data_IF_492123113738
#
_entry.id   IF_492123113738
#
_cell.length_a   1.000
_cell.length_b   1.000
_cell.length_c   1.000
_cell.angle_alpha   90.00
_cell.angle_beta   90.00
_cell.angle_gamma   90.00
#
_symmetry.space_group_name_H-M   'P 1'
#
loop_
_entity.id
_entity.type
_entity.pdbx_description
1 polymer ?
#
# COMPACT_ATOMS: atom_id res chain seq x y z
N UNK A 1 25.34 11.70 4.68
CA UNK A 1 24.63 10.72 3.34
C UNK A 1 23.99 9.33 4.01
N UNK A 2 23.71 9.11 5.38
CA UNK A 2 23.08 7.83 5.99
C UNK A 2 21.61 8.48 5.46
N UNK A 3 21.05 9.49 5.39
CA UNK A 3 19.35 10.05 5.24
C UNK A 3 18.81 10.22 3.70
N UNK A 4 19.94 9.64 2.72
CA UNK A 4 19.62 9.81 1.65
C UNK A 4 18.90 8.17 1.01
N UNK A 5 19.67 7.10 1.56
CA UNK A 5 19.80 5.60 1.94
C UNK A 5 18.28 5.11 2.15
N UNK A 6 17.42 6.34 3.45
CA UNK A 6 16.64 6.04 4.24
C UNK A 6 15.33 6.28 3.34
N UNK A 7 15.74 7.49 2.87
CA UNK A 7 14.69 8.30 1.74
C UNK A 7 13.84 7.26 0.19
N UNK A 8 15.47 7.13 -0.39
CA UNK A 8 15.13 5.56 -1.24
C UNK A 8 14.92 4.54 -1.34
N UNK A 9 15.08 3.85 0.22
CA UNK A 9 14.11 2.78 0.74
C UNK A 9 12.92 2.89 0.87
N UNK A 10 12.19 3.69 1.11
CA UNK A 10 10.75 3.88 1.54
C UNK A 10 10.08 4.14 0.23
N UNK A 11 10.88 5.01 -0.81
CA UNK A 11 10.25 5.49 -2.10
C UNK A 11 9.74 3.74 -2.92
N UNK A 12 11.28 3.26 -2.76
CA UNK A 12 11.25 1.65 -3.46
C UNK A 12 9.91 0.93 -2.81
N UNK A 13 9.44 0.77 -1.72
CA UNK A 13 9.01 0.28 -1.06
C UNK A 13 7.37 1.07 -1.13
N UNK A 14 6.88 1.69 -1.33
CA UNK A 14 5.78 2.64 -1.88
C UNK A 14 5.53 2.13 -3.63
N UNK A 15 6.64 2.46 -4.12
CA UNK A 15 6.47 1.89 -5.58
C UNK A 15 6.13 0.08 -5.30
N UNK A 16 7.00 -0.86 -4.56
CA UNK A 16 6.42 -2.29 -4.87
C UNK A 16 5.30 -1.91 -4.09
N UNK A 17 4.58 -1.58 -3.35
CA UNK A 17 2.55 -1.64 -2.74
C UNK A 17 2.35 -1.45 -3.70
N UNK A 18 2.29 -0.08 -4.72
CA UNK A 18 1.73 0.28 -5.82
C UNK A 18 1.17 -0.85 -6.52
N UNK A 19 2.86 -1.80 -6.87
CA UNK A 19 2.71 -2.79 -7.93
C UNK A 19 1.74 -4.23 -7.30
N UNK A 20 2.04 -4.21 -5.77
CA UNK A 20 1.07 -5.60 -5.30
C UNK A 20 -0.42 -5.16 -5.50
N UNK A 21 -0.81 -3.44 -5.54
CA UNK A 21 -2.01 -2.89 -5.51
C UNK A 21 -2.69 -3.68 -7.05
N UNK A 22 -1.68 -3.07 -8.05
CA UNK A 22 -1.89 -3.34 -9.34
C UNK A 22 -2.20 -4.53 -9.80
N UNK A 23 -1.33 -6.08 -9.28
CA UNK A 23 -1.66 -6.93 -9.22
C UNK A 23 -2.91 -7.65 -8.70
N UNK A 24 -3.25 -6.71 -7.83
CA UNK A 24 -4.10 -7.57 -6.91
C UNK A 24 -5.47 -7.10 -7.67
N UNK A 25 -5.40 -5.55 -7.94
CA UNK A 25 -6.93 -5.23 -8.71
C UNK A 25 -7.27 -6.03 -10.08
N UNK A 26 -6.02 -6.57 -10.88
CA UNK A 26 -6.50 -7.25 -12.12
C UNK A 26 -6.12 -9.14 -11.51
N UNK A 27 -5.92 -9.26 -10.46
CA UNK A 27 -6.58 -10.51 -9.72
C UNK A 27 -7.70 -10.53 -9.70
N UNK A 28 -8.88 -9.65 -9.02
CA UNK A 28 -10.25 -9.78 -8.79
C UNK A 28 -10.76 -9.59 -9.65
N UNK A 29 -10.27 -8.54 -10.68
CA UNK A 29 -11.42 -8.70 -11.94
C UNK A 29 -11.07 -9.31 -12.76
N UNK A 30 -10.11 -10.68 -12.79
CA UNK A 30 -9.91 -11.91 -13.79
C UNK A 30 -10.79 -13.01 -13.21
N UNK A 31 -11.02 -13.10 -11.59
CA UNK A 31 -11.75 -13.85 -10.98
C UNK A 31 -12.90 -13.10 -10.09
N UNK A 32 -13.97 -13.01 -10.70
CA UNK A 32 -15.09 -12.51 -10.26
C UNK A 32 -16.12 -12.93 -9.33
N UNK A 33 -15.38 -12.93 -8.31
CA UNK A 33 -16.87 -13.23 -7.21
C UNK A 33 -17.75 -12.51 -6.79
N UNK A 34 -18.65 -13.27 -6.12
CA UNK A 34 -19.61 -12.00 -5.61
C UNK A 34 -19.77 -10.89 -4.84
N UNK A 35 -18.30 -10.60 -4.11
CA UNK A 35 -17.73 -9.37 -2.95
C UNK A 35 -16.80 -8.63 -3.83
N UNK A 36 -16.71 -8.80 -5.37
CA UNK A 36 -15.31 -8.12 -6.28
C UNK A 36 -16.08 -6.85 -6.00
N UNK A 37 -17.24 -6.07 -6.52
CA UNK A 37 -17.29 -4.75 -6.12
C UNK A 37 -17.23 -4.00 -4.71
N UNK A 38 -17.10 -4.91 -3.68
CA UNK A 38 -16.52 -4.20 -2.35
C UNK A 38 -14.85 -4.59 -2.48
N UNK A 39 -14.43 -5.38 -2.92
CA UNK A 39 -13.19 -5.77 -2.66
C UNK A 39 -11.90 -4.34 -3.65
N UNK A 40 -12.55 -4.22 -4.54
CA UNK A 40 -12.05 -3.15 -5.65
C UNK A 40 -12.27 -2.33 -4.55
N UNK A 41 -13.56 -1.58 -3.70
CA UNK A 41 -13.41 -0.59 -3.21
C UNK A 41 -12.43 -0.36 -1.94
N UNK A 42 -11.89 -1.87 -1.69
CA UNK A 42 -10.91 -1.72 -0.41
C UNK A 42 -10.09 -1.29 -1.27
N UNK A 43 -9.95 -2.22 -2.47
CA UNK A 43 -8.26 -1.06 -3.23
C UNK A 43 -8.67 -0.15 -3.27
N UNK A 44 -9.45 1.36 -3.84
CA UNK A 44 -9.66 2.09 -3.74
C UNK A 44 -8.95 3.13 -2.93
N UNK A 45 -9.35 2.42 -1.58
CA UNK A 45 -9.03 2.99 -0.12
C UNK A 45 -7.30 3.23 0.22
N UNK A 46 -7.36 1.86 -0.39
CA UNK A 46 -5.50 1.79 0.02
C UNK A 46 -4.66 2.54 -1.06
N UNK A 47 -5.18 2.76 -2.41
CA UNK A 47 -4.25 3.50 -3.12
C UNK A 47 -4.58 4.89 -2.84
N UNK A 48 -5.88 5.36 -2.14
CA UNK A 48 -6.14 7.00 -1.67
C UNK A 48 -4.83 6.96 -0.45
N UNK A 49 -4.70 5.98 0.59
CA UNK A 49 -3.75 6.18 1.47
C UNK A 49 -2.17 6.09 0.74
N UNK A 50 -1.82 5.43 -0.07
CA UNK A 50 -0.64 5.15 -0.54
C UNK A 50 -0.36 6.43 -1.05
N UNK A 51 -1.04 7.16 -1.83
CA UNK A 51 -1.33 8.79 -3.10
C UNK A 51 -0.73 9.88 -1.78
N UNK A 52 -1.84 9.87 -0.81
CA UNK A 52 -1.39 10.59 0.24
C UNK A 52 -0.29 10.35 0.83
N UNK A 53 0.03 9.27 1.29
CA UNK A 53 1.83 8.82 1.76
C UNK A 53 2.88 9.20 1.29
N UNK A 54 2.94 8.99 -0.10
CA UNK A 54 3.72 9.40 -1.73
C UNK A 54 3.59 10.68 -1.81
N UNK A 55 2.66 11.72 -1.83
CA UNK A 55 2.60 12.91 -1.80
C UNK A 55 2.96 14.11 -0.50
N UNK A 56 2.76 13.10 0.63
CA UNK A 56 3.18 14.30 2.09
C UNK A 56 4.87 13.71 1.95
N UNK A 57 5.29 12.56 1.38
CA UNK A 57 6.95 12.41 1.36
C UNK A 57 7.54 13.30 0.40
N UNK A 58 6.70 13.13 -1.13
CA UNK A 58 7.44 14.19 -1.82
C UNK A 58 7.27 15.90 -1.61
N UNK A 59 6.59 15.94 -0.84
CA UNK A 59 6.64 17.82 -0.07
C UNK A 59 7.25 18.08 1.04
N UNK A 60 8.21 16.75 1.19
CA UNK A 60 8.96 16.80 2.83
C UNK A 60 10.28 17.55 2.34
N UNK A 61 10.70 18.65 2.94
CA UNK A 61 12.22 18.91 2.55
C UNK A 61 13.42 17.89 3.38
N UNK A 62 14.39 18.12 3.31
CA UNK A 62 15.70 16.85 3.94
C UNK A 62 14.81 17.54 5.41
N UNK A 63 15.24 18.90 5.94
CA UNK A 63 15.47 19.48 7.02
C UNK A 63 13.92 18.47 7.79
N UNK A 64 12.90 18.50 7.65
CA UNK A 64 11.75 17.95 7.91
C UNK A 64 12.11 16.56 8.29
N UNK A 65 12.14 15.64 7.11
CA UNK A 65 12.35 14.14 6.76
C UNK A 65 13.14 13.72 7.61
N UNK A 66 14.33 14.06 8.84
CA UNK A 66 14.98 13.72 9.71
C UNK A 66 13.85 13.96 11.00
N UNK A 67 13.16 14.20 10.90
CA UNK A 67 12.18 14.12 12.09
C UNK A 67 10.47 13.39 11.86
N UNK A 68 10.33 13.42 10.00
CA UNK A 68 9.08 13.07 9.92
C UNK A 68 9.71 11.48 9.66
N UNK A 69 10.83 11.41 8.88
CA UNK A 69 10.55 9.99 8.27
C UNK A 69 10.39 8.73 9.18
N UNK A 70 10.38 8.99 10.55
CA UNK A 70 10.37 7.67 11.37
C UNK A 70 8.78 7.22 11.04
N UNK A 71 7.47 8.18 11.19
CA UNK A 71 6.77 7.99 11.53
C UNK A 71 5.80 8.01 9.82
N UNK A 72 6.41 8.55 8.43
CA UNK A 72 6.58 8.25 7.31
C UNK A 72 6.43 6.51 7.14
N UNK A 73 7.82 6.33 7.77
CA UNK A 73 8.16 4.42 7.92
C UNK A 73 7.13 3.85 8.56
N UNK A 74 6.60 4.25 9.86
CA UNK A 74 5.16 3.43 10.44
C UNK A 74 4.16 3.87 9.65
N UNK A 75 3.55 4.92 9.14
CA UNK A 75 2.57 4.89 8.08
C UNK A 75 2.20 3.91 7.53
N UNK A 76 3.94 3.67 6.34
CA UNK A 76 3.92 2.57 5.16
C UNK A 76 3.62 1.38 5.77
N UNK A 77 4.70 1.09 6.94
CA UNK A 77 4.17 -0.37 7.55
C UNK A 77 2.77 -0.70 7.86
N UNK A 78 2.12 0.31 8.70
CA UNK A 78 1.27 0.19 9.00
C UNK A 78 -0.06 -0.06 7.92
N UNK A 79 -0.01 0.81 6.57
CA UNK A 79 -0.86 0.32 5.24
C UNK A 79 -0.19 -1.02 4.31
N UNK A 80 0.79 -1.44 4.69
CA UNK A 80 1.16 -2.97 3.86
C UNK A 80 0.77 -3.68 5.02
N UNK A 81 1.05 -3.66 6.37
CA UNK A 81 0.36 -4.31 6.87
C UNK A 81 -1.21 -5.12 7.36
N UNK A 82 -1.78 -3.75 7.41
CA UNK A 82 -2.93 -3.74 6.84
C UNK A 82 -3.75 -4.38 5.40
N UNK A 83 -2.88 -3.96 4.37
CA UNK A 83 -3.17 -4.75 3.25
C UNK A 83 -2.84 -5.80 3.39
N UNK A 84 -1.82 -6.96 3.51
CA UNK A 84 -1.60 -8.06 3.81
C UNK A 84 -2.21 -8.94 4.47
N UNK A 85 -3.25 -8.41 5.83
CA UNK A 85 -4.25 -8.86 6.47
C UNK A 85 -5.37 -9.08 5.19
N UNK A 86 -5.78 -7.91 4.50
CA UNK A 86 -6.94 -7.67 4.13
C UNK A 86 -7.01 -8.81 3.19
N UNK A 87 -5.17 -9.10 2.00
CA UNK A 87 -5.28 -10.23 1.07
C UNK A 87 -5.29 -11.43 1.52
N UNK A 88 -5.17 -11.79 2.17
CA UNK A 88 -4.94 -13.20 3.38
C UNK A 88 -6.67 -13.51 3.27
N UNK A 89 -7.49 -12.26 4.19
CA UNK A 89 -9.01 -12.32 4.41
C UNK A 89 -10.05 -12.67 2.71
N UNK A 90 -9.45 -11.75 1.97
CA UNK A 90 -9.63 -12.21 0.70
C UNK A 90 -9.42 -13.51 -0.03
N UNK A 91 -8.36 -14.14 -0.07
CA UNK A 91 -7.93 -15.35 -0.51
C UNK A 91 -8.56 -16.47 0.13
N UNK A 92 -8.88 -16.21 1.41
CA UNK A 92 -9.68 -17.04 2.20
C UNK A 92 -11.14 -17.23 1.74
N UNK A 93 -12.03 -15.98 1.76
CA UNK A 93 -13.42 -15.86 0.60
C UNK A 93 -13.13 -16.92 -0.38
N UNK A 94 -12.44 -16.51 -1.35
CA UNK A 94 -11.91 -17.42 -2.82
C UNK A 94 -11.79 -18.83 -2.61
N UNK A 95 -11.29 -19.05 -1.90
CA UNK A 95 -10.96 -20.32 -1.70
C UNK A 95 -12.22 -21.32 -1.54
N UNK A 96 -12.85 -20.40 0.15
CA UNK A 96 -14.18 -21.11 0.24
C UNK A 96 -15.34 -21.60 -0.66
N UNK A 97 -15.54 -20.51 -1.78
CA UNK A 97 -16.50 -20.55 -2.76
C UNK A 97 -16.05 -21.26 -4.25
N UNK A 98 -14.69 -22.07 -4.06
CA UNK A 98 -14.59 -22.77 -5.14
C UNK A 98 -14.04 -24.53 -4.77
#
# INVERSE_FOLDING_TARGET
>A
MQNSDKFEDMRDRLQEFSARLEKRRAQLASRPHHKTNQHMGHLVEFEKEHQALTKRMDQTDASVWEQMGKTYRADLNGLMNRFDKWVRYVDEEYKQTS
#
